data_IF_040593317078
#
_entry.id   IF_040593317078
#
_cell.length_a   1.000
_cell.length_b   1.000
_cell.length_c   1.000
_cell.angle_alpha   90.00
_cell.angle_beta   90.00
_cell.angle_gamma   90.00
#
_symmetry.space_group_name_H-M   'P 1'
#
loop_
_entity.id
_entity.type
_entity.pdbx_description
1 polymer ?
#
# COMPACT_ATOMS: atom_id res chain seq x y z
N UNK A 1 -19.85 -60.61 25.76
CA UNK A 1 -19.91 -60.17 24.19
C UNK A 1 -20.23 -58.54 24.31
N UNK A 2 -19.00 -58.03 24.49
CA UNK A 2 -20.03 -56.31 24.28
C UNK A 2 -18.43 -55.76 23.56
N UNK A 3 -19.54 -55.27 22.61
CA UNK A 3 -18.59 -54.50 20.98
C UNK A 3 -19.03 -53.28 21.78
N UNK A 4 -17.79 -52.52 21.88
CA UNK A 4 -17.54 -50.87 22.15
C UNK A 4 -17.42 -50.60 20.66
N UNK A 5 -18.39 -49.66 20.07
CA UNK A 5 -18.57 -49.20 18.63
C UNK A 5 -17.45 -47.86 19.33
N UNK A 6 -16.67 -47.67 18.45
CA UNK A 6 -16.01 -46.07 18.47
C UNK A 6 -16.65 -45.03 17.52
N UNK A 7 -17.14 -44.92 17.85
CA UNK A 7 -17.88 -43.59 16.66
C UNK A 7 -16.93 -42.14 16.46
N UNK A 8 -16.07 -42.56 15.54
CA UNK A 8 -14.78 -41.64 14.55
C UNK A 8 -15.58 -40.72 14.37
N UNK A 9 -16.06 -39.38 15.43
CA UNK A 9 -15.95 -38.03 14.90
C UNK A 9 -15.46 -37.30 13.83
N UNK A 10 -15.47 -36.83 12.80
CA UNK A 10 -14.80 -36.60 11.71
C UNK A 10 -15.04 -35.34 11.90
N UNK A 11 -14.08 -34.67 12.23
CA UNK A 11 -14.29 -33.25 12.69
C UNK A 11 -13.78 -32.57 11.26
N UNK A 12 -14.64 -32.64 10.27
CA UNK A 12 -14.04 -31.21 9.00
C UNK A 12 -13.68 -29.92 9.56
N UNK A 13 -12.80 -29.44 9.24
CA UNK A 13 -11.89 -28.29 9.72
C UNK A 13 -12.30 -27.64 8.52
N UNK A 14 -13.56 -26.82 7.89
CA UNK A 14 -13.30 -25.83 7.28
C UNK A 14 -12.29 -24.37 7.19
N UNK A 15 -11.53 -24.86 6.21
CA UNK A 15 -10.74 -23.66 6.32
C UNK A 15 -11.47 -22.34 5.84
N UNK A 16 -11.39 -21.69 7.38
CA UNK A 16 -11.94 -20.34 7.34
C UNK A 16 -10.79 -19.16 6.22
N UNK A 17 -11.31 -19.44 5.21
CA UNK A 17 -10.96 -18.67 3.67
C UNK A 17 -10.63 -16.68 4.71
N UNK A 18 -9.59 -16.73 5.10
CA UNK A 18 -9.36 -15.39 5.27
C UNK A 18 -9.02 -14.02 3.84
N UNK A 19 -10.21 -14.06 3.43
CA UNK A 19 -10.73 -13.13 2.21
C UNK A 19 -9.65 -11.84 3.25
N UNK A 20 -8.48 -11.52 3.14
CA UNK A 20 -8.03 -10.46 2.76
C UNK A 20 -8.93 -9.11 2.02
N UNK A 21 -9.66 -8.09 2.61
CA UNK A 21 -10.00 -7.22 2.01
C UNK A 21 -9.52 -6.23 1.75
N UNK A 22 -8.57 -6.47 0.08
CA UNK A 22 -7.97 -5.42 -0.35
C UNK A 22 -9.34 -4.25 -0.43
N UNK A 23 -8.54 -3.07 0.27
CA UNK A 23 -9.37 -1.92 -0.24
C UNK A 23 -8.71 -1.12 -1.53
N UNK A 24 -9.84 -0.65 -2.15
CA UNK A 24 -9.04 0.19 -3.51
C UNK A 24 -8.46 1.50 -2.55
N UNK A 25 -7.54 2.39 -3.32
CA UNK A 25 -7.26 3.94 -2.84
C UNK A 25 -8.09 4.73 -3.40
N UNK A 26 -9.53 4.80 -3.20
CA UNK A 26 -10.72 5.94 -3.26
C UNK A 26 -10.33 7.19 -2.86
N UNK A 27 -9.99 7.34 -1.77
CA UNK A 27 -10.42 8.44 -0.94
C UNK A 27 -8.94 9.58 -1.32
N UNK A 28 -9.75 10.42 -1.64
CA UNK A 28 -8.69 11.73 -2.46
C UNK A 28 -8.79 12.81 -1.03
N UNK A 29 -8.56 12.79 -0.11
CA UNK A 29 -8.11 13.38 0.54
C UNK A 29 -8.47 14.99 1.16
N UNK A 30 -8.43 15.56 1.70
CA UNK A 30 -8.59 16.90 1.90
C UNK A 30 -8.73 18.01 1.02
N UNK A 31 -8.16 17.39 -0.37
CA UNK A 31 -8.88 18.28 -1.33
C UNK A 31 -7.27 18.26 -2.70
N UNK A 32 -7.58 19.24 -3.39
CA UNK A 32 -7.13 19.13 -4.87
C UNK A 32 -5.16 19.71 -5.03
N UNK A 33 -5.30 20.36 -3.51
CA UNK A 33 -3.54 20.34 -3.37
C UNK A 33 -2.58 19.49 -2.49
N UNK A 34 -1.01 19.90 -2.92
CA UNK A 34 -0.40 18.48 -2.88
C UNK A 34 -0.52 18.42 -0.99
N UNK A 35 -0.31 16.95 -0.61
CA UNK A 35 -0.28 16.98 0.84
C UNK A 35 0.41 18.01 2.29
N UNK A 36 1.44 18.53 1.41
CA UNK A 36 2.36 19.17 2.64
C UNK A 36 1.18 20.64 2.34
N UNK A 37 0.64 21.17 2.07
CA UNK A 37 -0.13 22.49 2.16
C UNK A 37 -1.17 21.95 2.88
N UNK A 38 -1.78 20.58 3.43
CA UNK A 38 -2.59 20.30 4.41
C UNK A 38 -1.59 20.54 5.50
N UNK A 39 -0.71 20.47 5.74
CA UNK A 39 0.45 20.45 6.88
C UNK A 39 0.77 18.51 7.57
N UNK A 40 0.68 17.48 5.72
CA UNK A 40 1.35 16.47 5.71
C UNK A 40 2.76 16.17 5.86
N UNK A 41 3.58 15.60 6.51
CA UNK A 41 5.15 15.61 6.33
C UNK A 41 5.73 14.38 5.31
N UNK A 42 6.68 15.00 4.86
CA UNK A 42 7.10 14.20 3.49
C UNK A 42 7.39 12.72 4.20
N UNK A 43 7.49 11.60 4.23
CA UNK A 43 7.44 10.26 4.98
C UNK A 43 9.18 9.98 4.04
N UNK A 44 8.90 9.50 2.65
CA UNK A 44 9.71 9.47 1.84
C UNK A 44 9.86 9.31 0.07
N UNK A 45 10.44 10.10 -0.28
CA UNK A 45 10.55 9.76 -2.17
C UNK A 45 10.54 8.23 -2.40
N UNK A 46 10.15 7.37 -3.13
CA UNK A 46 10.30 6.01 -3.31
C UNK A 46 10.33 5.48 -4.86
N UNK A 47 11.68 5.48 -5.44
CA UNK A 47 12.03 5.23 -6.57
C UNK A 47 11.42 4.27 -7.26
N UNK A 48 11.46 3.69 -8.21
CA UNK A 48 11.32 3.15 -9.05
C UNK A 48 12.67 2.10 -9.36
N UNK A 49 12.09 0.76 -9.14
CA UNK A 49 13.13 -0.61 -9.08
C UNK A 49 12.53 -1.51 -10.02
N UNK A 50 12.85 -2.09 -11.64
CA UNK A 50 12.96 -2.71 -12.47
C UNK A 50 13.35 -4.26 -11.44
N UNK A 51 12.34 -5.08 -10.76
CA UNK A 51 12.80 -6.43 -10.59
C UNK A 51 12.78 -7.68 -11.69
N UNK A 52 12.43 -7.84 -12.65
CA UNK A 52 11.94 -8.26 -14.06
C UNK A 52 11.25 -7.43 -15.13
N UNK A 53 10.83 -8.57 -15.92
CA UNK A 53 10.26 -7.58 -17.09
C UNK A 53 8.42 -7.69 -16.92
N UNK A 54 8.33 -8.31 -15.74
CA UNK A 54 6.82 -8.34 -15.71
C UNK A 54 6.31 -7.63 -14.01
N UNK A 55 7.58 -7.60 -13.17
CA UNK A 55 7.63 -6.88 -11.63
C UNK A 55 8.29 -5.68 -11.50
N UNK A 56 7.99 -5.19 -10.96
CA UNK A 56 8.78 -3.39 -10.24
C UNK A 56 8.12 -3.75 -8.75
N UNK A 57 9.23 -2.24 -7.60
CA UNK A 57 8.95 -2.27 -6.97
C UNK A 57 9.58 -0.93 -6.62
N UNK A 58 9.03 -0.19 -5.13
CA UNK A 58 9.14 1.28 -4.94
C UNK A 58 9.70 1.52 -3.97
N UNK A 59 11.11 1.73 -3.82
CA UNK A 59 12.29 1.72 -2.28
C UNK A 59 12.03 3.21 -2.53
N UNK A 60 12.13 3.41 -0.60
CA UNK A 60 12.33 4.87 -0.49
C UNK A 60 13.63 5.00 -0.39
N UNK A 61 14.25 6.25 -0.61
CA UNK A 61 15.36 6.79 -0.85
C UNK A 61 16.32 6.53 -0.13
N UNK A 62 17.50 6.30 0.11
CA UNK A 62 18.48 5.99 1.24
C UNK A 62 18.24 4.82 2.47
N UNK A 63 17.19 4.11 1.68
CA UNK A 63 16.72 2.86 2.55
C UNK A 63 16.76 1.87 2.05
N UNK A 64 15.73 0.60 3.05
CA UNK A 64 15.75 -0.30 2.19
C UNK A 64 13.83 -0.89 2.32
N UNK A 65 13.12 0.57 2.92
CA UNK A 65 11.95 0.20 2.95
C UNK A 65 11.25 -0.13 1.51
N UNK A 66 10.21 -0.98 1.31
CA UNK A 66 9.67 -1.00 -0.01
C UNK A 66 8.28 -0.05 0.47
N UNK A 67 7.90 0.67 -0.23
CA UNK A 67 6.27 1.09 0.29
C UNK A 67 5.17 0.95 -0.95
N UNK A 68 5.56 0.28 -2.04
CA UNK A 68 4.63 -0.14 -3.47
C UNK A 68 5.03 -0.98 -4.08
N UNK A 69 4.23 -2.39 -5.03
CA UNK A 69 5.18 -2.94 -5.77
C UNK A 69 4.01 -2.97 -6.65
N UNK A 70 4.19 -3.83 -8.42
CA UNK A 70 3.41 -3.73 -9.26
C UNK A 70 3.71 -5.08 -9.83
N UNK A 71 2.11 -5.57 -10.35
CA UNK A 71 2.21 -6.67 -10.39
C UNK A 71 2.49 -7.76 -10.04
N UNK A 72 2.28 -8.09 -8.26
CA UNK A 72 2.61 -9.01 -7.51
C UNK A 72 1.18 -9.53 -7.03
N UNK A 73 -0.19 -8.76 -7.14
CA UNK A 73 -0.95 -9.41 -6.64
C UNK A 73 -1.84 -9.12 -7.95
N UNK A 74 -1.97 -8.63 -8.50
CA UNK A 74 -2.67 -9.10 -10.54
C UNK A 74 -1.63 -8.34 -11.37
N UNK A 75 -2.20 -8.65 -12.59
CA UNK A 75 -2.05 -8.28 -14.04
C UNK A 75 -1.92 -6.75 -13.54
N UNK A 76 -0.84 -6.18 -14.06
CA UNK A 76 -0.82 -4.28 -14.38
C UNK A 76 -1.04 -3.85 -12.79
N UNK A 77 -1.50 -4.57 -11.60
CA UNK A 77 -1.99 -3.31 -10.23
C UNK A 77 -0.55 -2.67 -9.80
N UNK A 78 -0.59 -1.59 -9.57
CA UNK A 78 0.21 -1.23 -8.32
C UNK A 78 -0.49 -1.25 -7.16
N UNK A 79 0.06 -2.13 -6.41
CA UNK A 79 -0.53 -2.15 -4.84
C UNK A 79 0.61 -1.34 -3.47
N UNK A 80 -0.24 -0.46 -3.17
CA UNK A 80 1.07 -0.01 -1.95
C UNK A 80 0.64 -0.04 -0.62
N UNK A 81 2.02 -1.03 -0.47
CA UNK A 81 1.43 -1.53 0.73
C UNK A 81 1.05 -0.55 2.29
N UNK A 82 0.62 -1.14 3.01
CA UNK A 82 0.38 -0.49 4.43
C UNK A 82 1.39 -0.26 5.47
N UNK A 83 0.93 1.53 6.21
CA UNK A 83 2.06 1.87 6.53
C UNK A 83 2.10 1.18 7.87
N UNK A 84 1.42 1.02 8.47
CA UNK A 84 1.46 0.39 9.85
C UNK A 84 0.20 -0.87 10.42
N UNK A 85 -0.22 -1.42 9.10
CA UNK A 85 -0.19 -2.95 9.72
C UNK A 85 0.87 -4.05 9.94
N UNK A 86 0.37 -5.36 9.90
CA UNK A 86 1.45 -6.54 9.98
C UNK A 86 2.75 -6.39 8.96
N UNK A 87 4.19 -6.02 9.37
CA UNK A 87 5.00 -5.83 8.32
C UNK A 87 4.69 -4.46 7.55
N UNK A 88 3.98 -3.29 7.88
CA UNK A 88 3.78 -2.05 7.29
C UNK A 88 5.08 -1.19 7.04
N UNK A 89 5.22 -0.44 6.00
CA UNK A 89 6.32 0.40 6.14
C UNK A 89 6.71 1.31 6.94
N UNK A 90 5.77 1.91 7.81
CA UNK A 90 6.24 3.04 9.10
C UNK A 90 6.63 2.43 10.08
N UNK A 91 7.40 2.73 10.86
CA UNK A 91 8.00 2.41 12.27
C UNK A 91 6.84 2.96 13.36
N UNK A 92 6.98 2.47 14.85
CA UNK A 92 6.13 2.64 15.38
C UNK A 92 5.74 3.97 16.29
N UNK A 93 7.07 4.79 15.71
CA UNK A 93 6.66 6.11 16.06
C UNK A 93 6.50 7.34 15.34
N UNK A 94 6.00 6.27 14.02
CA UNK A 94 4.95 6.73 12.77
C UNK A 94 3.85 6.58 12.64
N UNK A 95 3.57 5.56 13.51
CA UNK A 95 2.47 4.87 13.37
C UNK A 95 1.14 5.82 14.51
N UNK A 96 1.31 6.77 14.73
CA UNK A 96 0.47 7.96 15.05
C UNK A 96 -0.45 8.28 14.16
N UNK A 97 0.30 8.43 13.05
CA UNK A 97 -0.41 8.96 12.00
C UNK A 97 -1.66 8.54 11.31
N UNK A 98 -2.64 9.01 11.53
CA UNK A 98 -4.12 8.34 11.12
C UNK A 98 -4.42 7.93 9.64
N UNK A 99 -3.51 8.92 8.97
CA UNK A 99 -4.05 9.20 7.30
C UNK A 99 -2.83 9.63 6.57
N UNK A 100 -2.56 8.70 5.66
CA UNK A 100 -1.20 8.73 4.89
C UNK A 100 -1.83 9.15 3.11
N UNK A 101 -0.55 9.68 2.67
CA UNK A 101 -0.94 10.65 1.00
C UNK A 101 -0.18 9.89 0.81
N UNK A 102 -0.53 9.49 -0.88
CA UNK A 102 0.51 9.43 -1.47
C UNK A 102 0.16 9.69 -3.17
N UNK A 103 1.35 10.70 -3.43
CA UNK A 103 1.50 11.04 -4.74
C UNK A 103 2.62 10.97 -5.94
N UNK A 104 2.16 10.62 -6.98
CA UNK A 104 2.65 10.43 -8.04
C UNK A 104 3.69 11.64 -8.73
N UNK A 105 5.25 11.26 -8.93
CA UNK A 105 6.14 12.68 -9.24
C UNK A 105 7.19 11.82 -10.02
N UNK A 106 7.96 12.94 -10.38
CA UNK A 106 9.24 12.55 -11.04
C UNK A 106 10.50 13.17 -9.68
N UNK A 107 12.17 13.47 -9.98
CA UNK A 107 13.07 13.38 -9.77
C UNK A 107 12.84 15.10 -9.43
N UNK A 108 12.12 15.64 -9.71
CA UNK A 108 12.23 17.36 -9.43
C UNK A 108 10.82 17.60 -8.40
N UNK A 109 10.16 16.32 -8.14
CA UNK A 109 8.69 16.77 -6.66
C UNK A 109 7.93 15.73 -7.62
N UNK A 110 6.57 16.13 -6.80
CA UNK A 110 5.52 15.81 -7.39
C UNK A 110 5.01 16.58 -8.58
N UNK A 111 3.85 16.27 -9.17
CA UNK A 111 3.87 16.72 -10.82
C UNK A 111 2.54 17.80 -10.10
N UNK A 112 3.10 18.88 -10.90
CA UNK A 112 2.58 20.40 -10.63
C UNK A 112 0.98 20.46 -10.67
N UNK A 113 0.05 19.13 -11.08
CA UNK A 113 -1.48 19.43 -10.77
C UNK A 113 -1.69 17.96 -11.28
N UNK A 114 -2.25 17.82 -9.25
CA UNK A 114 -2.52 16.67 -8.92
C UNK A 114 -4.01 15.89 -9.47
N UNK A 115 -3.33 15.08 -10.80
CA UNK A 115 -4.10 13.93 -11.20
C UNK A 115 -4.17 12.52 -9.82
N UNK A 116 -4.16 13.02 -8.53
CA UNK A 116 -4.59 12.22 -7.76
C UNK A 116 -3.97 11.56 -6.68
N UNK A 117 -3.01 12.56 -6.52
CA UNK A 117 -2.49 12.03 -4.77
C UNK A 117 -3.84 11.40 -3.94
N UNK A 118 -3.69 10.00 -3.27
CA UNK A 118 -4.42 9.05 -2.66
C UNK A 118 -4.66 9.22 -1.58
N UNK A 119 -5.55 8.87 -0.52
CA UNK A 119 -4.98 8.78 0.42
C UNK A 119 -4.91 7.29 1.15
N UNK A 120 -4.67 6.63 2.03
CA UNK A 120 -5.27 5.27 3.09
C UNK A 120 -4.79 5.59 4.40
N UNK A 121 -5.93 4.96 4.92
CA UNK A 121 -5.72 4.69 6.36
C UNK A 121 -4.48 4.10 6.91
N UNK A 122 -3.97 4.25 7.87
CA UNK A 122 -3.05 3.54 8.33
C UNK A 122 -2.78 2.01 8.35
N UNK A 123 -3.50 1.86 8.32
CA UNK A 123 -3.97 0.41 8.11
C UNK A 123 -4.66 -0.28 7.42
N UNK A 124 -4.67 0.42 6.09
CA UNK A 124 -5.18 0.07 4.57
C UNK A 124 -3.91 -0.44 4.35
N UNK A 125 -4.00 -1.45 3.05
CA UNK A 125 -3.27 -1.93 1.80
C UNK A 125 -3.85 -1.30 1.14
N UNK A 126 -3.40 -0.82 -0.21
CA UNK A 126 -4.60 -0.19 -1.63
C UNK A 126 -3.77 -0.48 -2.97
N UNK A 127 -5.14 -1.03 -3.17
CA UNK A 127 -4.83 -1.07 -4.77
C UNK A 127 -4.76 0.16 -5.24
N UNK A 128 -4.28 0.83 -6.49
CA UNK A 128 -4.34 1.65 -7.33
C UNK A 128 -5.28 1.52 -8.22
N UNK A 129 -5.96 2.22 -8.34
CA UNK A 129 -7.45 2.35 -9.38
C UNK A 129 -7.00 1.98 -10.59
N UNK A 130 -6.07 2.89 -11.23
CA UNK A 130 -5.45 2.80 -12.78
C UNK A 130 -4.58 1.66 -12.52
N UNK A 131 -4.83 0.47 -13.54
CA UNK A 131 -3.81 -0.29 -14.50
C UNK A 131 -2.69 0.24 -14.84
N UNK A 132 -1.36 -0.34 -14.67
CA UNK A 132 -0.01 0.05 -15.42
C UNK A 132 0.45 -0.56 -16.37
N UNK A 133 0.98 -0.04 -17.43
CA UNK A 133 2.10 -1.05 -18.23
C UNK A 133 3.21 -0.82 -17.58
N UNK A 134 4.07 -1.50 -17.70
CA UNK A 134 5.52 -1.54 -17.28
C UNK A 134 5.91 0.01 -17.81
N UNK A 135 6.13 0.50 -18.92
CA UNK A 135 6.04 1.99 -19.31
C UNK A 135 5.61 3.03 -19.09
N UNK A 136 4.23 3.11 -18.54
CA UNK A 136 3.46 3.88 -17.51
C UNK A 136 3.56 4.16 -16.31
N UNK A 137 4.44 3.50 -15.87
CA UNK A 137 4.44 3.50 -14.11
C UNK A 137 5.45 4.67 -13.91
N UNK A 138 4.89 5.37 -12.55
CA UNK A 138 5.46 6.49 -12.33
C UNK A 138 6.47 6.55 -11.52
N UNK A 139 8.03 7.55 -12.37
CA UNK A 139 8.83 7.19 -11.62
C UNK A 139 9.07 6.99 -10.30
N UNK A 140 8.96 8.03 -9.85
CA UNK A 140 8.98 7.96 -7.91
C UNK A 140 7.00 7.83 -7.63
N UNK A 141 7.41 7.49 -6.47
CA UNK A 141 6.19 7.59 -5.71
C UNK A 141 6.57 8.54 -4.36
N UNK A 142 5.85 9.27 -3.56
CA UNK A 142 6.11 10.28 -2.73
C UNK A 142 4.92 9.95 -1.32
N UNK A 143 5.61 9.54 -0.60
CA UNK A 143 4.82 8.93 0.20
C UNK A 143 4.47 10.26 1.61
N UNK A 144 3.33 10.49 1.87
CA UNK A 144 3.57 11.74 3.31
C UNK A 144 3.06 10.95 4.30
N UNK A 145 2.45 11.45 5.37
CA UNK A 145 2.08 11.09 6.57
C UNK A 145 1.53 12.22 7.79
N UNK A 146 0.60 12.30 7.81
CA UNK A 146 -0.34 13.25 8.55
C UNK A 146 0.34 13.55 9.53
N UNK A 147 0.42 14.76 10.48
CA UNK A 147 0.46 15.27 11.61
C UNK A 147 -0.42 14.68 12.69
N UNK A 148 0.10 14.57 13.92
CA UNK A 148 -0.72 14.49 15.40
C UNK A 148 -2.04 15.30 15.19
N UNK A 149 -3.36 15.45 14.88
CA UNK A 149 -4.58 15.78 14.88
C UNK A 149 -5.48 15.46 16.69
#
# INVERSE_FOLDING_TARGET
MMHIGVLAALIVAFPSAVVSKHHRCDFQGPGGYPPGDYGYLLFCAAAFHKVDDNHARYICDNTTTQVADWNYLAPQVLEIGTPCGDGGFGNSDQCYAKLWGICFGDSKGIFAASQGCRYLGRKDDCEWLQRFEMAQLPPYIYVFRGQWT
#
